data_IF_506340573682
#
_entry.id   IF_506340573682
#
_cell.length_a   1.000
_cell.length_b   1.000
_cell.length_c   1.000
_cell.angle_alpha   90.00
_cell.angle_beta   90.00
_cell.angle_gamma   90.00
#
_symmetry.space_group_name_H-M   'P 1'
#
loop_
_entity.id
_entity.type
_entity.pdbx_description
1 polymer ?
#
# COMPACT_ATOMS: atom_id res chain seq x y z
N UNK A 1 23.07 -25.86 -16.13
CA UNK A 1 21.46 -26.53 -15.27
C UNK A 1 21.14 -25.15 -14.11
N UNK A 2 21.85 -24.21 -13.73
CA UNK A 2 20.88 -22.93 -13.49
C UNK A 2 19.96 -22.69 -13.58
N UNK A 3 20.11 -22.00 -15.48
CA UNK A 3 19.37 -21.58 -16.41
C UNK A 3 17.64 -22.43 -16.31
N UNK A 4 18.32 -24.12 -16.07
CA UNK A 4 16.57 -24.83 -15.98
C UNK A 4 16.16 -24.60 -14.88
N UNK A 5 17.13 -24.19 -13.70
CA UNK A 5 16.06 -24.49 -12.60
C UNK A 5 15.62 -23.05 -12.52
N UNK A 6 15.83 -21.91 -12.95
CA UNK A 6 15.15 -20.56 -13.04
C UNK A 6 13.97 -20.81 -13.62
N UNK A 7 13.95 -21.37 -15.01
CA UNK A 7 12.96 -21.29 -15.96
C UNK A 7 11.95 -22.58 -15.41
N UNK A 8 12.32 -23.55 -14.35
CA UNK A 8 11.38 -24.36 -13.48
C UNK A 8 10.82 -23.32 -12.29
N UNK A 9 11.67 -22.96 -11.76
CA UNK A 9 11.26 -22.14 -10.55
C UNK A 9 10.01 -21.35 -10.89
N UNK A 10 10.27 -20.41 -11.78
CA UNK A 10 9.06 -19.53 -12.54
C UNK A 10 7.39 -20.01 -12.38
N UNK A 11 7.37 -21.17 -12.92
CA UNK A 11 6.10 -21.94 -12.90
C UNK A 11 5.54 -22.17 -11.71
N UNK A 12 6.65 -22.89 -10.94
CA UNK A 12 6.65 -23.21 -9.41
C UNK A 12 5.86 -21.79 -8.43
N UNK A 13 6.78 -20.97 -8.39
CA UNK A 13 6.12 -19.10 -8.12
C UNK A 13 5.25 -18.97 -8.07
N UNK A 14 5.15 -19.26 -9.44
CA UNK A 14 3.65 -18.90 -10.05
C UNK A 14 2.51 -19.44 -9.57
N UNK A 15 2.56 -20.97 -9.64
CA UNK A 15 1.57 -21.79 -8.79
C UNK A 15 1.45 -22.07 -7.21
N UNK A 16 2.37 -21.59 -6.57
CA UNK A 16 2.51 -21.13 -5.20
C UNK A 16 1.51 -19.76 -5.25
N UNK A 17 1.85 -18.58 -5.67
CA UNK A 17 1.31 -17.52 -5.29
C UNK A 17 -0.35 -17.63 -6.20
N UNK A 18 -0.91 -18.51 -6.95
CA UNK A 18 -1.99 -18.77 -7.11
C UNK A 18 -2.82 -19.70 -6.23
N UNK A 19 -1.96 -20.49 -5.70
CA UNK A 19 -2.80 -21.68 -4.55
C UNK A 19 -3.15 -20.85 -3.58
N UNK A 20 -1.77 -19.68 -2.83
CA UNK A 20 -1.97 -18.64 -2.07
C UNK A 20 -3.36 -17.87 -2.34
N UNK A 21 -3.23 -17.42 -3.12
CA UNK A 21 -4.58 -16.58 -3.11
C UNK A 21 -5.71 -16.90 -3.88
N UNK A 22 -6.14 -17.90 -3.86
CA UNK A 22 -7.50 -19.07 -3.61
C UNK A 22 -7.36 -19.12 -2.56
N UNK A 23 -6.48 -19.95 -1.80
CA UNK A 23 -6.77 -20.18 -0.33
C UNK A 23 -6.99 -18.84 0.81
N UNK A 24 -6.79 -17.89 0.66
CA UNK A 24 -6.76 -16.30 0.95
C UNK A 24 -8.41 -15.81 0.78
N UNK A 25 -9.24 -16.33 -0.21
CA UNK A 25 -10.34 -16.02 -0.99
C UNK A 25 -11.58 -17.59 -0.08
N UNK A 26 -10.97 -18.58 -0.28
CA UNK A 26 -11.27 -19.74 0.31
C UNK A 26 -11.64 -19.58 1.79
N UNK A 27 -10.48 -18.97 2.77
CA UNK A 27 -10.23 -18.41 4.13
C UNK A 27 -11.56 -17.52 4.61
N UNK A 28 -11.74 -16.77 3.50
CA UNK A 28 -12.76 -15.39 3.86
C UNK A 28 -14.34 -16.28 4.02
N UNK A 29 -14.42 -17.40 3.23
CA UNK A 29 -15.82 -18.09 3.05
C UNK A 29 -16.19 -19.09 4.02
N UNK A 30 -14.70 -19.94 4.71
CA UNK A 30 -14.59 -20.67 5.00
C UNK A 30 -15.44 -20.25 6.89
N UNK A 31 -16.49 -21.00 7.46
CA UNK A 31 -16.87 -20.90 8.69
C UNK A 31 -16.39 -22.14 9.56
N UNK A 32 -16.19 -23.31 9.25
CA UNK A 32 -15.71 -24.52 10.35
C UNK A 32 -14.20 -23.52 10.43
N UNK A 33 -13.81 -23.82 12.02
CA UNK A 33 -12.55 -23.01 12.59
C UNK A 33 -11.29 -24.12 12.40
N UNK A 34 -11.84 -25.66 12.17
CA UNK A 34 -10.50 -26.26 11.88
C UNK A 34 -10.35 -26.37 10.48
N UNK A 35 -11.15 -26.12 9.76
CA UNK A 35 -10.65 -26.18 8.20
C UNK A 35 -10.11 -25.09 7.98
N UNK A 36 -10.70 -23.78 8.29
CA UNK A 36 -9.84 -22.32 8.34
C UNK A 36 -8.25 -22.77 8.70
N UNK A 37 -8.35 -22.90 10.04
CA UNK A 37 -7.00 -23.35 10.28
C UNK A 37 -6.22 -24.09 10.23
N UNK A 38 -6.27 -25.46 9.41
CA UNK A 38 -5.90 -25.94 8.33
C UNK A 38 -5.34 -25.09 6.87
N UNK A 39 -6.60 -24.26 6.61
CA UNK A 39 -6.04 -23.23 5.44
C UNK A 39 -4.62 -22.55 5.97
N UNK A 40 -4.96 -21.66 7.20
CA UNK A 40 -3.68 -21.16 7.60
C UNK A 40 -2.98 -21.36 7.64
N UNK A 41 -2.65 -23.07 8.20
CA UNK A 41 -1.14 -23.65 8.14
C UNK A 41 -0.65 -23.48 6.77
N UNK A 42 -1.32 -23.96 5.95
CA UNK A 42 -0.74 -23.97 4.41
C UNK A 42 -0.26 -22.98 4.00
N UNK A 43 -1.10 -21.51 4.07
CA UNK A 43 -0.39 -20.87 3.82
C UNK A 43 0.52 -19.88 4.48
N UNK A 44 0.81 -20.12 5.75
CA UNK A 44 2.17 -20.09 5.86
C UNK A 44 3.05 -20.98 5.50
N UNK A 45 3.17 -22.31 5.19
CA UNK A 45 3.96 -23.24 4.30
C UNK A 45 4.54 -22.39 3.08
N UNK A 46 3.13 -22.07 2.26
CA UNK A 46 3.57 -21.58 1.17
C UNK A 46 4.53 -20.15 0.90
N UNK A 47 4.31 -19.50 2.10
CA UNK A 47 5.18 -18.32 2.35
C UNK A 47 6.91 -18.89 2.77
N UNK A 48 6.44 -18.92 3.34
CA UNK A 48 8.06 -19.64 3.88
C UNK A 48 8.87 -20.27 2.32
N UNK A 49 7.70 -21.27 1.99
CA UNK A 49 8.42 -21.58 -0.05
C UNK A 49 8.92 -20.90 -0.94
N UNK A 50 7.86 -19.60 -0.79
CA UNK A 50 8.07 -18.84 -1.64
C UNK A 50 9.18 -18.10 -1.61
N UNK A 51 9.44 -17.73 0.27
CA UNK A 51 10.62 -16.88 0.41
C UNK A 51 11.65 -18.08 -0.06
N UNK A 52 11.68 -19.23 0.19
CA UNK A 52 12.92 -19.74 0.10
C UNK A 52 13.47 -20.20 -1.09
N UNK A 53 11.95 -20.48 -2.29
CA UNK A 53 12.77 -21.11 -3.52
C UNK A 53 12.98 -19.55 -3.81
N UNK A 54 12.58 -18.45 -4.01
CA UNK A 54 13.28 -17.29 -4.56
C UNK A 54 14.60 -16.56 -4.30
N UNK A 55 14.85 -17.12 -2.56
CA UNK A 55 16.37 -16.78 -2.43
C UNK A 55 17.09 -17.63 -2.91
N UNK A 56 16.47 -19.03 -2.76
CA UNK A 56 17.68 -20.24 -3.37
C UNK A 56 18.24 -19.61 -4.89
N UNK A 57 16.87 -19.47 -5.87
CA UNK A 57 17.36 -19.28 -7.39
C UNK A 57 18.18 -17.49 -7.28
N UNK A 58 17.94 -16.71 -6.30
CA UNK A 58 18.61 -15.18 -6.53
C UNK A 58 20.18 -15.62 -6.48
N UNK A 59 20.43 -16.85 -5.05
CA UNK A 59 21.29 -16.94 -4.64
C UNK A 59 22.19 -17.86 -5.80
N UNK A 60 21.71 -18.60 -6.33
CA UNK A 60 22.41 -19.60 -7.64
C UNK A 60 23.00 -18.99 -8.84
N UNK A 61 22.48 -17.56 -9.03
CA UNK A 61 22.63 -16.59 -10.19
C UNK A 61 24.21 -15.59 -9.80
N UNK A 62 23.71 -15.01 -8.76
CA UNK A 62 24.73 -14.34 -7.97
C UNK A 62 25.78 -14.68 -7.26
N UNK A 63 25.48 -15.77 -6.20
CA UNK A 63 26.56 -16.32 -5.32
C UNK A 63 26.82 -15.30 -4.44
N UNK A 64 26.16 -14.43 -4.46
CA UNK A 64 26.25 -12.96 -3.18
C UNK A 64 26.12 -13.66 -1.89
N UNK A 65 26.71 -12.85 -0.47
CA UNK A 65 26.38 -13.40 0.62
C UNK A 65 25.41 -13.17 0.93
N UNK A 66 25.06 -11.86 0.59
CA UNK A 66 24.45 -10.52 0.76
C UNK A 66 22.49 -11.60 0.70
N UNK A 67 22.21 -12.20 0.02
CA UNK A 67 21.43 -12.61 -0.54
C UNK A 67 20.77 -13.65 0.35
N UNK A 68 22.05 -14.34 0.98
CA UNK A 68 21.63 -15.20 1.84
C UNK A 68 21.25 -15.04 3.50
N UNK A 69 22.11 -13.67 3.53
CA UNK A 69 21.65 -12.78 4.67
C UNK A 69 20.25 -12.48 5.14
N UNK A 70 19.60 -11.62 3.50
CA UNK A 70 18.11 -11.03 3.41
C UNK A 70 17.04 -12.13 3.89
N UNK A 71 17.50 -13.45 2.56
CA UNK A 71 16.95 -14.62 3.95
C UNK A 71 16.52 -14.72 4.74
N UNK A 72 17.95 -14.94 5.80
CA UNK A 72 17.82 -15.43 7.27
C UNK A 72 16.70 -13.88 8.06
N UNK A 73 16.90 -12.71 7.31
CA UNK A 73 15.98 -11.76 8.27
C UNK A 73 14.84 -11.63 7.48
N UNK A 74 14.95 -12.71 6.12
CA UNK A 74 13.57 -12.41 6.47
C UNK A 74 12.78 -13.46 6.54
N UNK A 75 13.12 -14.73 6.90
CA UNK A 75 12.99 -15.72 7.29
C UNK A 75 12.24 -15.55 9.23
N UNK A 76 13.27 -15.15 9.53
CA UNK A 76 13.47 -14.60 11.33
C UNK A 76 11.99 -13.51 10.92
N UNK A 77 11.83 -12.72 10.19
CA UNK A 77 11.16 -11.75 10.61
C UNK A 77 9.37 -12.42 10.43
N UNK A 78 9.53 -13.42 9.19
CA UNK A 78 8.23 -14.08 9.06
C UNK A 78 7.79 -15.21 10.12
N UNK A 79 9.15 -15.99 10.52
CA UNK A 79 8.51 -16.76 12.08
C UNK A 79 8.29 -16.00 13.25
N UNK A 80 9.11 -14.84 13.69
CA UNK A 80 8.73 -13.84 14.51
C UNK A 80 7.54 -13.16 14.52
N UNK A 81 7.26 -12.65 13.47
CA UNK A 81 5.74 -12.02 13.76
C UNK A 81 4.52 -12.86 13.29
N UNK A 82 4.70 -14.27 13.15
CA UNK A 82 3.61 -14.85 13.41
C UNK A 82 3.63 -15.58 14.97
N UNK A 83 4.63 -15.60 15.56
CA UNK A 83 4.55 -15.93 16.93
C UNK A 83 4.36 -14.81 17.65
N UNK A 84 4.27 -13.43 17.72
CA UNK A 84 4.26 -12.47 18.61
C UNK A 84 2.88 -12.59 18.17
N UNK A 85 1.96 -12.35 16.89
CA UNK A 85 0.77 -12.19 16.71
C UNK A 85 -0.36 -13.11 17.48
N UNK A 86 0.46 -14.08 17.33
CA UNK A 86 0.13 -15.62 18.33
C UNK A 86 -0.16 -15.72 19.81
N UNK A 87 0.88 -14.81 20.37
CA UNK A 87 1.39 -14.97 21.63
C UNK A 87 0.66 -13.91 21.96
N UNK A 88 0.52 -12.30 21.88
CA UNK A 88 0.34 -11.12 22.08
C UNK A 88 -1.25 -10.75 21.60
N UNK A 89 -1.77 -11.37 20.28
CA UNK A 89 -2.93 -10.97 19.96
C UNK A 89 -3.90 -12.17 19.57
N UNK A 90 -4.04 -13.18 20.46
CA UNK A 90 -5.10 -13.86 20.59
C UNK A 90 -6.54 -13.54 18.97
N UNK A 91 -6.29 -12.96 19.62
CA UNK A 91 -8.20 -12.05 18.63
C UNK A 91 -7.74 -11.38 17.30
N UNK A 92 -6.49 -11.55 16.80
CA UNK A 92 -6.23 -11.08 15.69
C UNK A 92 -6.57 -11.75 14.53
N UNK A 93 -7.15 -11.55 13.12
CA UNK A 93 -7.25 -12.14 12.10
C UNK A 93 -5.99 -12.76 11.24
N UNK A 94 -5.81 -14.45 11.60
CA UNK A 94 -4.73 -14.35 11.00
C UNK A 94 -4.62 -14.11 9.47
N UNK A 95 -5.54 -14.34 8.82
CA UNK A 95 -5.75 -14.18 7.59
C UNK A 95 -4.96 -12.94 7.46
N UNK A 96 -5.39 -12.06 7.76
CA UNK A 96 -4.72 -10.56 7.74
C UNK A 96 -3.82 -10.62 7.87
N UNK A 97 -2.81 -11.36 9.08
CA UNK A 97 -1.79 -11.45 9.33
C UNK A 97 -0.49 -11.94 8.03
N UNK A 98 -1.46 -13.08 7.24
CA UNK A 98 -0.83 -14.40 6.21
C UNK A 98 -0.73 -12.86 4.85
N UNK A 99 -1.98 -12.68 4.49
CA UNK A 99 -1.79 -12.12 3.72
C UNK A 99 -1.16 -10.60 3.40
N UNK A 100 -0.72 -10.13 4.64
CA UNK A 100 0.46 -8.97 4.91
C UNK A 100 1.70 -9.98 5.13
N UNK A 101 2.09 -10.91 5.67
CA UNK A 101 3.38 -11.49 5.33
C UNK A 101 3.78 -12.14 3.96
N UNK A 102 2.97 -12.41 2.50
CA UNK A 102 3.03 -12.30 1.52
C UNK A 102 3.43 -11.34 0.97
N UNK A 103 2.38 -10.28 1.02
CA UNK A 103 2.81 -9.01 0.66
C UNK A 103 4.44 -8.34 0.78
N UNK A 104 4.87 -8.54 2.09
CA UNK A 104 5.82 -7.92 2.42
C UNK A 104 7.18 -8.71 1.88
N UNK A 105 7.27 -10.56 1.92
CA UNK A 105 8.02 -11.52 1.69
C UNK A 105 8.34 -11.10 -0.34
N UNK A 106 7.11 -10.67 -0.72
CA UNK A 106 7.43 -10.49 -2.41
C UNK A 106 7.88 -8.96 -2.61
N UNK A 107 7.89 -8.39 -1.35
CA UNK A 107 8.67 -6.87 -1.45
C UNK A 107 9.43 -6.98 -1.42
N UNK A 108 10.49 -7.73 -0.10
CA UNK A 108 11.82 -8.11 0.04
C UNK A 108 12.66 -8.51 -1.00
N UNK A 109 12.07 -9.89 -1.69
CA UNK A 109 12.18 -10.53 -2.78
C UNK A 109 12.33 -9.95 -3.63
N UNK A 110 11.48 -8.76 -4.35
CA UNK A 110 11.60 -7.78 -5.37
C UNK A 110 12.60 -6.78 -5.23
N UNK A 111 12.83 -5.89 -3.72
CA UNK A 111 13.94 -5.40 -3.48
C UNK A 111 15.20 -5.46 -3.26
N UNK A 112 15.31 -6.84 -2.88
CA UNK A 112 16.83 -7.61 -2.60
C UNK A 112 17.37 -8.22 -4.41
N UNK A 113 16.43 -8.15 -5.27
CA UNK A 113 17.29 -8.44 -6.30
C UNK A 113 17.46 -7.16 -7.48
N UNK A 114 16.47 -5.86 -6.76
CA UNK A 114 16.76 -4.84 -7.63
C UNK A 114 17.52 -3.92 -7.16
N UNK A 115 17.79 -3.98 -5.79
CA UNK A 115 18.83 -3.15 -5.31
C UNK A 115 19.11 -3.72 -3.59
N UNK A 116 20.31 -4.31 -3.16
CA UNK A 116 20.65 -4.47 -2.04
C UNK A 116 20.32 -3.52 -0.76
N UNK A 117 21.02 -2.32 -0.98
CA UNK A 117 20.34 -1.36 -0.17
C UNK A 117 19.15 -1.05 0.02
N UNK A 118 18.16 -0.78 -0.94
CA UNK A 118 17.13 -0.33 -0.31
C UNK A 118 16.27 -1.63 0.40
N UNK A 119 16.65 -3.17 -0.38
CA UNK A 119 16.16 -4.01 0.66
C UNK A 119 16.65 -4.06 1.99
N UNK A 120 17.64 -3.64 2.00
CA UNK A 120 18.13 -3.56 3.69
C UNK A 120 17.42 -2.39 4.31
N UNK A 121 17.24 -1.29 4.40
CA UNK A 121 16.41 -0.37 4.52
C UNK A 121 15.11 -0.31 4.72
N UNK A 122 14.37 -1.18 3.53
CA UNK A 122 12.97 -1.68 4.02
C UNK A 122 12.46 -2.20 5.13
N UNK A 123 14.08 -3.76 5.28
CA UNK A 123 13.88 -4.05 6.18
C UNK A 123 13.86 -3.26 7.66
N UNK A 124 14.41 -3.11 7.60
CA UNK A 124 14.61 -1.98 8.96
C UNK A 124 13.27 -1.18 9.25
N UNK A 125 12.84 -1.03 7.95
CA UNK A 125 11.20 -0.16 8.46
C UNK A 125 10.47 -0.80 8.70
N UNK A 126 10.58 -1.57 8.27
CA UNK A 126 9.47 -2.99 8.51
C UNK A 126 9.46 -3.53 9.65
N UNK A 127 10.68 -3.91 10.50
CA UNK A 127 10.68 -4.47 11.63
C UNK A 127 10.15 -2.90 13.04
N UNK A 128 10.70 -2.26 12.39
CA UNK A 128 10.21 -0.34 13.63
C UNK A 128 8.53 -0.37 13.59
N UNK A 129 7.90 -0.19 12.18
CA UNK A 129 6.61 0.05 11.74
C UNK A 129 6.06 -1.79 12.23
N UNK A 130 6.61 -2.62 12.48
CA UNK A 130 5.86 -3.29 13.56
C UNK A 130 5.78 -3.38 14.85
N UNK A 131 6.26 -2.91 15.43
CA UNK A 131 6.88 -2.50 17.01
C UNK A 131 6.01 -1.69 16.34
N UNK A 132 6.03 -0.31 16.20
CA UNK A 132 5.05 1.06 16.32
C UNK A 132 3.27 0.59 16.16
N UNK A 133 3.27 -0.33 15.34
CA UNK A 133 1.98 -1.35 15.29
C UNK A 133 1.42 -1.78 16.81
N UNK A 134 2.32 -3.09 17.26
CA UNK A 134 2.11 -3.11 18.22
C UNK A 134 1.50 -2.28 19.53
N UNK A 135 2.85 -0.87 19.67
CA UNK A 135 1.99 0.03 20.83
C UNK A 135 1.27 0.73 20.51
N UNK A 136 0.87 0.82 19.20
CA UNK A 136 -0.37 1.37 18.52
C UNK A 136 -1.75 0.72 19.06
N UNK A 137 -1.59 -0.36 18.70
CA UNK A 137 -2.76 -1.57 19.41
C UNK A 137 -3.15 -1.43 20.38
N UNK A 138 -1.88 -1.93 21.67
CA UNK A 138 -2.08 -1.19 23.14
C UNK A 138 -2.44 0.32 23.44
N UNK A 139 -2.08 1.15 22.61
CA UNK A 139 -2.62 2.90 23.02
C UNK A 139 -4.10 2.57 22.34
N UNK A 140 -4.71 2.33 21.43
CA UNK A 140 -5.91 2.43 20.75
C UNK A 140 -6.94 1.27 21.75
N UNK A 141 -6.42 0.40 22.66
CA UNK A 141 -7.23 -0.08 23.59
C UNK A 141 -7.56 0.25 24.86
N UNK A 142 -5.89 1.13 25.26
CA UNK A 142 -6.21 1.75 26.17
C UNK A 142 -6.99 2.89 26.96
N UNK A 143 -6.42 4.00 25.73
CA UNK A 143 -6.67 5.34 25.80
C UNK A 143 -8.10 5.30 24.85
N UNK A 144 -9.17 5.38 25.86
CA UNK A 144 -10.56 5.33 25.66
C UNK A 144 -10.81 7.56 25.07
N UNK A 145 -10.03 7.85 25.28
CA UNK A 145 -9.95 9.93 25.17
C UNK A 145 -10.10 9.58 23.28
N UNK A 146 -9.27 8.88 23.04
CA UNK A 146 -8.73 9.22 20.96
C UNK A 146 -10.36 9.35 20.45
N UNK A 147 -11.32 8.93 20.79
CA UNK A 147 -12.22 9.45 20.06
C UNK A 147 -13.40 10.71 20.40
N UNK A 148 -12.26 11.51 21.71
CA UNK A 148 -13.21 12.69 21.73
C UNK A 148 -11.98 13.87 21.34
N UNK A 149 -11.02 13.87 20.78
CA UNK A 149 -9.71 14.31 20.74
C UNK A 149 -10.76 14.81 19.02
N UNK A 150 -12.00 14.57 18.61
CA UNK A 150 -12.22 15.25 17.19
C UNK A 150 -10.94 16.36 16.11
N UNK A 151 -11.35 17.60 17.19
CA UNK A 151 -11.03 18.96 16.66
C UNK A 151 -9.45 18.71 16.54
N UNK A 152 -8.99 18.23 17.56
CA UNK A 152 -7.60 17.85 17.48
C UNK A 152 -6.57 17.29 16.50
N UNK A 153 -7.49 15.87 15.99
CA UNK A 153 -6.98 15.76 14.33
C UNK A 153 -6.92 16.61 13.26
N UNK A 154 -8.07 17.16 13.30
CA UNK A 154 -8.47 18.07 12.17
C UNK A 154 -8.00 19.23 12.16
N UNK A 155 -7.23 20.13 13.15
CA UNK A 155 -6.52 20.94 13.20
C UNK A 155 -4.49 20.58 13.26
N UNK A 156 -4.65 19.64 14.09
CA UNK A 156 -3.17 19.07 13.68
C UNK A 156 -3.09 18.25 12.32
N UNK A 157 -3.74 17.90 11.70
CA UNK A 157 -3.78 16.98 9.91
C UNK A 157 -3.82 18.84 9.16
N UNK A 158 -4.49 20.24 9.38
CA UNK A 158 -3.86 20.78 8.48
C UNK A 158 -2.94 21.88 8.95
N UNK A 159 -2.43 21.65 10.01
CA UNK A 159 -1.40 22.58 10.95
C UNK A 159 -0.13 21.55 9.65
N UNK A 160 0.14 20.08 9.61
CA UNK A 160 1.32 19.15 9.71
C UNK A 160 1.31 19.61 7.74
N UNK A 161 -0.14 19.67 6.94
CA UNK A 161 0.28 19.31 6.12
C UNK A 161 0.20 21.54 5.42
N UNK A 162 -0.16 21.88 6.00
CA UNK A 162 0.64 23.63 5.90
C UNK A 162 2.26 23.49 5.84
N UNK A 163 2.40 22.82 7.40
CA UNK A 163 3.79 23.17 7.28
C UNK A 163 4.68 22.64 6.29
N UNK A 164 3.88 21.48 5.42
CA UNK A 164 5.13 21.06 4.24
C UNK A 164 4.99 21.90 2.90
N UNK A 165 3.32 22.86 3.33
CA UNK A 165 3.80 23.90 2.08
C UNK A 165 3.97 25.29 1.97
N UNK A 166 4.56 25.28 3.35
CA UNK A 166 5.68 26.48 3.62
C UNK A 166 7.17 25.82 3.62
N UNK A 167 7.29 24.97 3.85
CA UNK A 167 8.73 24.26 4.64
C UNK A 167 8.88 23.16 3.80
N UNK A 168 8.49 22.82 3.12
CA UNK A 168 9.32 21.46 1.93
C UNK A 168 9.83 21.50 1.13
N UNK A 169 10.77 21.38 0.68
CA UNK A 169 12.07 20.82 -0.35
C UNK A 169 10.85 20.61 -1.87
N UNK A 170 11.12 21.66 -2.70
CA UNK A 170 10.62 20.69 -4.10
C UNK A 170 11.56 19.85 -4.79
N UNK A 171 11.01 18.50 -4.67
CA UNK A 171 11.48 17.42 -5.51
C UNK A 171 10.71 17.11 -6.52
N UNK A 172 10.55 17.14 -7.89
CA UNK A 172 10.09 16.37 -8.96
C UNK A 172 9.08 17.78 -9.20
N UNK A 173 8.87 18.50 -8.83
CA UNK A 173 8.30 19.76 -8.70
C UNK A 173 7.09 20.26 -7.77
N UNK A 174 6.87 18.51 -7.13
CA UNK A 174 5.75 18.93 -6.15
C UNK A 174 6.33 18.72 -4.58
N UNK A 175 5.71 19.85 -4.10
CA UNK A 175 6.66 19.85 -2.24
C UNK A 175 5.77 18.41 -1.04
N UNK A 176 6.65 17.61 -1.14
CA UNK A 176 6.21 15.85 -0.79
C UNK A 176 6.63 16.28 1.04
N UNK A 177 7.40 16.48 1.09
CA UNK A 177 8.45 15.83 2.49
C UNK A 177 9.57 17.19 3.01
N UNK A 178 9.47 16.94 4.37
CA UNK A 178 10.51 17.78 5.26
C UNK A 178 12.20 16.79 4.93
N UNK A 179 12.99 17.58 4.90
CA UNK A 179 13.69 16.68 5.10
C UNK A 179 14.96 17.26 6.33
N UNK A 180 15.53 16.12 7.13
CA UNK A 180 16.07 16.57 8.57
C UNK A 180 17.01 16.43 8.02
N UNK A 181 18.57 17.37 8.21
CA UNK A 181 19.87 16.83 8.53
C UNK A 181 20.39 16.87 6.94
N UNK A 182 20.35 17.68 5.79
CA UNK A 182 21.09 17.88 5.13
C UNK A 182 20.85 16.85 3.56
N UNK A 183 21.56 17.00 3.07
CA UNK A 183 21.38 16.14 1.29
C UNK A 183 21.72 14.35 1.55
N UNK A 184 22.45 13.59 2.82
CA UNK A 184 21.97 12.55 3.51
C UNK A 184 20.87 12.72 4.68
N UNK A 185 20.02 13.47 5.14
CA UNK A 185 19.21 13.16 5.98
C UNK A 185 17.77 12.56 5.92
N UNK A 186 17.03 12.62 6.72
CA UNK A 186 15.87 11.46 7.18
C UNK A 186 14.77 12.44 6.01
N UNK A 187 13.86 12.21 5.28
CA UNK A 187 13.14 12.92 4.70
C UNK A 187 11.67 12.09 5.41
N UNK A 188 10.59 13.02 6.05
CA UNK A 188 9.75 12.85 6.41
C UNK A 188 8.62 13.37 5.49
N UNK A 189 7.47 12.41 5.02
CA UNK A 189 6.26 12.94 4.55
C UNK A 189 5.09 12.34 5.29
N UNK A 190 4.71 13.58 5.81
CA UNK A 190 3.77 14.00 6.63
C UNK A 190 2.65 14.13 6.18
N UNK A 191 1.92 14.09 5.12
CA UNK A 191 0.86 13.78 4.18
C UNK A 191 0.76 11.73 4.25
N UNK A 192 1.52 11.13 4.58
CA UNK A 192 1.07 10.01 4.83
C UNK A 192 0.31 9.63 6.85
N UNK A 193 0.90 11.25 7.67
CA UNK A 193 0.20 10.51 8.80
C UNK A 193 -1.13 11.20 8.70
N UNK A 194 -0.82 12.37 7.89
CA UNK A 194 -2.25 13.22 8.06
C UNK A 194 -3.31 12.35 7.28
N UNK A 195 -3.34 11.82 6.46
CA UNK A 195 -4.35 10.49 6.21
C UNK A 195 -5.09 10.07 7.11
N UNK A 196 -4.40 9.46 8.53
CA UNK A 196 -4.66 9.04 9.62
C UNK A 196 -5.45 10.17 10.72
N UNK A 197 -4.83 11.06 10.52
CA UNK A 197 -5.86 11.96 11.32
C UNK A 197 -7.19 12.78 10.81
N UNK A 198 -7.17 12.65 9.42
CA UNK A 198 -8.15 13.09 9.12
C UNK A 198 -9.14 12.23 9.18
N UNK A 199 -8.66 10.36 9.08
CA UNK A 199 -9.89 9.68 8.93
C UNK A 199 -10.41 9.80 10.64
N UNK A 200 -9.58 10.09 11.29
CA UNK A 200 -10.21 10.15 12.97
C UNK A 200 -11.00 11.51 12.92
N UNK A 201 -10.59 12.42 12.43
CA UNK A 201 -11.70 13.78 12.50
C UNK A 201 -12.80 13.83 12.10
N UNK A 202 -12.86 12.53 10.76
CA UNK A 202 -14.28 12.28 10.64
C UNK A 202 -15.25 11.34 11.18
N UNK A 203 -14.57 10.17 11.20
CA UNK A 203 -14.73 9.14 12.56
C UNK A 203 -15.35 9.99 13.42
N UNK A 204 -14.78 10.86 14.16
CA UNK A 204 -14.97 11.56 15.29
C UNK A 204 -15.74 12.63 15.16
N UNK A 205 -16.27 13.38 13.72
CA UNK A 205 -17.75 14.35 13.67
C UNK A 205 -18.77 13.38 13.59
N UNK A 206 -18.63 12.21 12.76
CA UNK A 206 -19.86 11.41 12.04
C UNK A 206 -20.43 10.37 13.52
N UNK A 207 -19.76 9.97 14.44
CA UNK A 207 -19.61 8.87 15.18
C UNK A 207 -21.22 8.61 15.62
N UNK A 208 -21.62 10.31 16.23
CA UNK A 208 -22.94 10.19 16.74
C UNK A 208 -24.24 11.04 16.16
N UNK A 209 -24.02 11.68 15.43
CA UNK A 209 -24.79 12.20 14.93
C UNK A 209 -24.36 12.43 13.03
N UNK A 210 -25.67 12.27 12.57
CA UNK A 210 -25.39 12.67 10.95
C UNK A 210 -26.13 14.44 10.64
N UNK A 211 -25.86 15.13 11.91
CA UNK A 211 -27.04 16.01 11.24
C UNK A 211 -26.16 16.99 9.89
N UNK A 212 -26.87 17.47 8.92
CA UNK A 212 -26.62 18.61 7.93
C UNK A 212 -25.58 19.13 8.23
N UNK A 213 -25.60 20.13 8.97
CA UNK A 213 -24.21 20.46 10.17
C UNK A 213 -23.11 20.30 9.93
N UNK A 214 -22.74 18.95 11.24
CA UNK A 214 -21.63 18.17 11.01
C UNK A 214 -21.41 17.48 9.33
N UNK A 215 -22.53 17.40 8.55
CA UNK A 215 -21.75 16.81 7.33
C UNK A 215 -21.46 18.10 6.72
N UNK A 216 -21.55 18.72 6.74
CA UNK A 216 -20.84 20.35 5.84
C UNK A 216 -19.47 20.67 6.49
N UNK A 217 -19.68 20.78 8.10
CA UNK A 217 -18.44 20.92 9.11
C UNK A 217 -17.14 19.75 8.17
N UNK A 218 -17.67 18.65 8.40
CA UNK A 218 -16.61 17.99 7.90
C UNK A 218 -16.08 17.78 6.65
N UNK A 219 -17.06 18.25 5.49
CA UNK A 219 -17.05 18.43 4.25
C UNK A 219 -15.91 19.51 3.96
N UNK A 220 -16.06 20.77 4.67
CA UNK A 220 -15.48 22.11 4.47
C UNK A 220 -14.16 21.61 5.29
N UNK A 221 -13.61 20.69 6.26
CA UNK A 221 -12.35 20.05 7.00
C UNK A 221 -11.78 19.31 5.80
N UNK A 222 -12.23 18.65 5.16
CA UNK A 222 -11.88 17.62 4.26
C UNK A 222 -11.34 18.40 2.98
N UNK A 223 -12.12 19.40 2.25
CA UNK A 223 -11.63 19.99 1.23
C UNK A 223 -10.85 21.18 2.03
N UNK A 224 -10.58 22.12 2.90
CA UNK A 224 -9.44 22.13 3.07
C UNK A 224 -7.92 21.59 2.93
N UNK A 225 -7.84 20.46 3.49
CA UNK A 225 -6.46 19.38 3.79
C UNK A 225 -6.66 18.72 2.07
N UNK A 226 -7.53 18.40 1.08
CA UNK A 226 -7.48 17.79 -0.08
C UNK A 226 -6.92 19.76 -0.87
N UNK A 227 -7.16 20.80 -0.50
CA UNK A 227 -7.17 21.66 -1.35
C UNK A 227 -5.91 22.40 -1.11
N UNK A 228 -5.19 21.81 0.19
CA UNK A 228 -3.30 22.54 0.50
C UNK A 228 -2.66 21.63 -0.15
N UNK A 229 -2.98 20.04 -0.58
CA UNK A 229 -2.40 19.38 -1.21
C UNK A 229 -2.34 19.67 -2.35
N UNK A 230 -3.56 19.64 -3.32
CA UNK A 230 -3.38 20.57 -4.78
C UNK A 230 -2.69 21.58 -4.83
N UNK A 231 -2.13 22.49 -3.66
CA UNK A 231 -2.00 23.65 -3.72
C UNK A 231 -0.16 23.11 -3.83
N UNK A 232 0.27 22.31 -3.34
CA UNK A 232 1.47 21.21 -2.91
C UNK A 232 1.66 20.60 -4.60
N UNK A 233 1.07 20.54 -5.38
CA UNK A 233 0.90 20.07 -6.31
C UNK A 233 1.19 18.50 -6.25
N UNK A 234 0.49 17.89 -4.88
CA UNK A 234 0.51 16.38 -4.77
C UNK A 234 -1.09 16.28 -4.38
N UNK A 235 -1.32 16.03 -6.48
CA UNK A 235 -2.36 15.17 -6.76
C UNK A 235 -2.87 14.20 -6.54
N UNK A 236 -1.89 13.01 -6.26
CA UNK A 236 -1.83 11.77 -5.87
C UNK A 236 -2.48 11.75 -4.78
N UNK A 237 -1.99 12.16 -3.37
CA UNK A 237 -2.72 12.10 -2.35
C UNK A 237 -3.48 12.78 -1.91
N UNK A 238 -4.55 13.82 -2.83
CA UNK A 238 -5.12 14.81 -2.78
C UNK A 238 -6.41 14.07 -3.37
N UNK A 239 -6.43 12.81 -4.27
CA UNK A 239 -7.38 11.75 -4.84
C UNK A 239 -7.73 10.89 -3.62
N UNK A 240 -6.31 10.25 -2.94
CA UNK A 240 -6.46 9.43 -1.94
C UNK A 240 -7.66 10.27 -0.74
N UNK A 241 -7.34 11.53 -0.30
CA UNK A 241 -7.98 11.73 0.65
C UNK A 241 -9.09 11.84 0.54
N UNK A 242 -9.77 12.07 -0.60
CA UNK A 242 -10.88 12.67 -1.60
C UNK A 242 -11.74 11.25 -1.58
N UNK A 243 -10.96 10.37 -1.98
CA UNK A 243 -11.55 8.88 -2.16
C UNK A 243 -11.94 8.40 -0.36
N UNK A 244 -11.28 8.74 0.43
CA UNK A 244 -11.55 8.26 1.94
C UNK A 244 -12.61 9.28 2.53
N UNK A 245 -12.81 10.54 2.16
CA UNK A 245 -13.84 11.14 2.55
C UNK A 245 -15.38 10.50 2.08
N UNK A 246 -15.16 10.65 0.52
CA UNK A 246 -16.56 10.46 -0.16
C UNK A 246 -17.14 8.55 0.53
N UNK A 247 -15.72 7.53 0.44
CA UNK A 247 -16.46 6.21 1.84
C UNK A 247 -17.06 6.67 2.72
N UNK A 248 -15.97 7.51 3.90
CA UNK A 248 -16.17 7.95 5.22
C UNK A 248 -18.11 8.40 5.24
N UNK A 249 -18.03 9.55 4.55
CA UNK A 249 -19.54 10.26 4.51
C UNK A 249 -20.62 9.37 3.68
N UNK A 250 -19.89 8.39 3.06
CA UNK A 250 -21.02 7.58 2.40
C UNK A 250 -21.66 6.35 3.76
N UNK A 251 -20.58 5.55 4.44
CA UNK A 251 -20.94 4.86 5.63
C UNK A 251 -21.59 5.36 6.80
N UNK A 252 -21.12 6.93 6.84
CA UNK A 252 -21.71 7.50 7.68
C UNK A 252 -22.88 7.79 7.42
N UNK A 253 -23.38 8.61 6.52
CA UNK A 253 -25.17 9.20 6.39
C UNK A 253 -25.86 8.18 5.77
N UNK A 254 -25.66 6.66 4.97
CA UNK A 254 -25.89 5.76 4.11
C UNK A 254 -26.95 6.18 2.79
N UNK A 255 -26.44 8.22 2.38
CA UNK A 255 -27.37 9.02 1.39
C UNK A 255 -26.18 9.05 0.21
N UNK A 256 -26.46 8.50 -0.93
CA UNK A 256 -25.95 8.36 -2.01
C UNK A 256 -25.91 9.45 -2.63
N UNK A 257 -26.70 10.58 -2.52
CA UNK A 257 -26.82 11.86 -2.55
C UNK A 257 -25.16 12.68 -2.68
N UNK A 258 -24.60 12.20 -1.31
CA UNK A 258 -23.50 13.26 -0.60
C UNK A 258 -21.99 12.55 -1.82
N UNK A 259 -21.56 11.16 -1.53
CA UNK A 259 -20.88 11.29 -2.97
C UNK A 259 -21.14 11.10 -4.15
N UNK A 260 -22.66 11.19 -4.60
CA UNK A 260 -22.69 11.89 -6.00
C UNK A 260 -22.55 13.24 -6.38
N UNK A 261 -22.55 14.15 -5.19
CA UNK A 261 -22.21 15.75 -5.01
C UNK A 261 -20.88 15.70 -5.23
N UNK A 262 -19.81 14.84 -4.27
CA UNK A 262 -18.16 14.97 -4.50
C UNK A 262 -18.37 14.30 -5.41
N UNK A 263 -18.35 13.05 -6.38
CA UNK A 263 -18.12 12.54 -8.25
C UNK A 263 -18.42 13.80 -8.44
N UNK A 264 -19.16 14.35 -8.59
CA UNK A 264 -19.20 15.59 -9.86
C UNK A 264 -18.89 16.94 -9.44
N UNK A 265 -18.25 17.19 -8.14
CA UNK A 265 -17.30 18.01 -8.11
C UNK A 265 -15.88 17.60 -8.10
N UNK A 266 -15.71 16.23 -7.99
CA UNK A 266 -14.62 16.19 -8.65
C UNK A 266 -14.23 16.13 -9.96
N UNK A 267 -15.05 15.97 -10.61
CA UNK A 267 -15.11 15.98 -12.14
C UNK A 267 -15.09 17.26 -12.66
N UNK A 268 -15.28 17.83 -12.31
CA UNK A 268 -15.59 19.79 -12.38
C UNK A 268 -13.73 20.24 -12.03
N UNK A 269 -13.44 19.47 -10.56
CA UNK A 269 -11.88 19.88 -10.22
C UNK A 269 -11.42 19.22 -11.75
N UNK A 270 -11.30 17.80 -11.51
CA UNK A 270 -10.39 17.22 -12.61
C UNK A 270 -10.21 18.14 -14.11
N UNK A 271 -11.34 18.47 -14.70
CA UNK A 271 -11.70 19.86 -16.00
C UNK A 271 -11.05 20.73 -15.93
N UNK A 272 -10.88 21.84 -14.48
CA UNK A 272 -10.07 22.43 -14.45
C UNK A 272 -8.97 22.52 -14.13
N UNK A 273 -8.54 21.32 -13.55
CA UNK A 273 -6.90 21.17 -12.92
C UNK A 273 -6.40 21.15 -14.85
N UNK A 274 -6.79 20.70 -15.70
CA UNK A 274 -6.37 20.24 -16.73
C UNK A 274 -6.05 21.41 -17.44
N UNK A 275 -7.01 22.49 -17.25
CA UNK A 275 -6.52 24.09 -18.61
C UNK A 275 -5.86 24.58 -17.12
N UNK A 276 -5.84 24.22 -15.77
CA UNK A 276 -5.19 25.58 -15.12
C UNK A 276 -3.33 24.92 -14.81
N UNK A 277 -2.95 23.52 -14.47
CA UNK A 277 -1.81 23.20 -14.39
C UNK A 277 -1.54 22.16 -15.77
N UNK A 278 -0.10 22.94 -16.02
CA UNK A 278 0.40 22.40 -16.93
C UNK A 278 0.93 20.88 -16.80
N UNK A 279 1.35 20.36 -15.76
CA UNK A 279 1.71 18.63 -15.44
C UNK A 279 1.06 18.19 -15.27
N UNK A 280 -0.17 18.37 -14.99
CA UNK A 280 -1.89 17.50 -15.28
C UNK A 280 -1.95 17.49 -17.08
N UNK A 281 -1.87 18.13 -17.69
CA UNK A 281 -1.87 18.16 -18.80
C UNK A 281 -1.10 17.20 -19.71
N UNK A 282 0.10 17.72 -19.15
CA UNK A 282 1.47 16.43 -19.79
C UNK A 282 1.12 15.04 -19.21
N UNK A 283 0.60 15.06 -18.40
CA UNK A 283 0.08 13.53 -17.97
C UNK A 283 -0.82 13.03 -18.18
N UNK A 284 -1.84 14.05 -18.75
CA UNK A 284 -2.83 13.20 -19.70
C UNK A 284 -2.53 12.83 -20.92
N UNK A 285 -1.81 13.18 -21.77
CA UNK A 285 -1.26 13.57 -23.02
C UNK A 285 -0.58 12.31 -22.76
N UNK A 286 0.58 11.86 -21.71
CA UNK A 286 1.42 10.65 -21.37
C UNK A 286 0.12 9.13 -21.30
N UNK A 287 -0.68 9.66 -20.43
CA UNK A 287 -1.83 8.55 -20.58
C UNK A 287 -2.09 8.18 -21.84
N UNK A 288 -2.13 9.21 -22.55
CA UNK A 288 -3.33 8.95 -24.24
C UNK A 288 -2.19 8.46 -24.86
N UNK A 289 -0.90 9.05 -25.09
CA UNK A 289 -0.17 8.45 -25.83
C UNK A 289 1.25 8.89 -25.32
N UNK A 290 1.81 7.56 -24.79
CA UNK A 290 2.86 7.97 -24.27
C UNK A 290 4.47 7.92 -25.75
N UNK A 291 4.13 7.50 -26.28
CA UNK A 291 5.32 7.19 -27.91
C UNK A 291 5.09 8.68 -28.45
N UNK A 292 4.01 10.12 -28.16
CA UNK A 292 4.21 10.85 -29.09
C UNK A 292 4.90 12.35 -28.17
N UNK A 293 5.09 12.05 -26.53
CA UNK A 293 5.92 12.53 -25.96
C UNK A 293 6.94 11.59 -25.28
N UNK A 294 8.31 11.20 -25.80
CA UNK A 294 9.03 10.11 -25.40
C UNK A 294 9.99 10.40 -23.87
N UNK A 295 10.01 11.17 -23.92
CA UNK A 295 10.92 12.04 -22.66
C UNK A 295 9.64 12.04 -21.55
N UNK A 296 8.59 13.26 -22.01
CA UNK A 296 7.52 12.84 -20.60
C UNK A 296 7.32 11.52 -20.43
N UNK A 297 7.14 10.84 -21.79
CA UNK A 297 6.24 9.61 -21.52
C UNK A 297 7.47 8.14 -20.93
N UNK A 298 8.75 8.69 -20.56
CA UNK A 298 9.69 7.54 -20.69
C UNK A 298 9.30 6.40 -19.86
N UNK A 299 9.44 6.76 -18.82
CA UNK A 299 9.13 6.08 -17.59
C UNK A 299 7.63 5.16 -17.83
N UNK A 300 6.56 5.20 -17.84
CA UNK A 300 5.29 4.85 -18.47
C UNK A 300 5.54 3.40 -19.84
N UNK A 301 6.36 4.26 -20.87
CA UNK A 301 6.97 3.20 -21.81
C UNK A 301 8.15 2.43 -21.42
N UNK A 302 9.15 2.34 -20.58
CA UNK A 302 9.86 1.49 -20.13
C UNK A 302 8.96 0.49 -19.24
N UNK A 303 7.98 1.16 -18.02
CA UNK A 303 6.92 -0.06 -17.67
C UNK A 303 5.77 -0.86 -18.36
N UNK A 304 5.35 -0.31 -19.17
CA UNK A 304 4.80 -1.15 -19.93
C UNK A 304 5.58 -2.27 -21.44
N UNK A 305 7.40 -1.71 -21.28
CA UNK A 305 7.94 -2.43 -21.53
C UNK A 305 7.98 -4.27 -21.07
N UNK A 306 8.67 -3.73 -19.21
CA UNK A 306 8.59 -4.73 -18.93
C UNK A 306 7.52 -5.43 -18.41
N UNK A 307 6.27 -4.85 -18.62
CA UNK A 307 5.13 -5.53 -18.08
C UNK A 307 4.84 -6.71 -20.07
N UNK A 308 4.97 -6.41 -20.92
CA UNK A 308 5.07 -6.79 -22.19
C UNK A 308 6.25 -8.21 -21.94
N UNK A 309 7.33 -7.94 -21.77
CA UNK A 309 8.63 -8.64 -22.07
C UNK A 309 8.60 -9.98 -20.76
N UNK A 310 7.46 -9.74 -19.54
CA UNK A 310 7.27 -10.70 -19.12
C UNK A 310 6.30 -11.71 -19.21
N UNK A 311 5.04 -11.59 -19.91
CA UNK A 311 4.33 -12.03 -20.18
C UNK A 311 3.55 -13.05 -19.13
N UNK A 312 2.88 -13.97 -19.91
CA UNK A 312 2.00 -14.97 -18.94
C UNK A 312 2.70 -14.96 -17.28
N UNK A 313 4.11 -15.79 -17.57
CA UNK A 313 4.48 -16.80 -16.60
C UNK A 313 5.48 -15.69 -16.17
N UNK A 314 6.10 -14.40 -16.89
CA UNK A 314 7.17 -14.01 -15.88
C UNK A 314 8.50 -14.24 -17.21
N UNK A 315 9.53 -14.07 -17.12
CA UNK A 315 11.23 -13.97 -17.86
C UNK A 315 11.75 -15.21 -16.82
N UNK A 316 11.58 -14.53 -15.69
CA UNK A 316 12.29 -15.70 -14.60
C UNK A 316 13.08 -14.80 -14.02
N UNK A 317 13.23 -14.79 -12.67
CA UNK A 317 14.26 -14.12 -11.28
C UNK A 317 15.35 -14.23 -11.90
N UNK A 318 16.26 -13.14 -12.23
CA UNK A 318 17.38 -12.81 -13.24
C UNK A 318 17.49 -13.21 -14.51
N UNK A 319 16.15 -13.14 -14.79
CA UNK A 319 16.16 -13.33 -16.33
C UNK A 319 15.99 -11.53 -17.49
N UNK A 320 14.88 -11.36 -16.43
CA UNK A 320 14.81 -10.20 -16.90
C UNK A 320 15.29 -8.54 -16.84
N UNK A 321 15.48 -7.69 -17.04
CA UNK A 321 15.65 -6.47 -17.13
C UNK A 321 14.99 -5.32 -16.49
N UNK A 322 14.43 -5.84 -15.36
CA UNK A 322 13.56 -4.54 -14.10
C UNK A 322 14.00 -3.60 -13.89
N UNK A 323 15.76 -3.75 -13.85
CA UNK A 323 16.50 -2.44 -13.02
C UNK A 323 16.38 -1.09 -14.40
N UNK A 324 16.40 -1.48 -15.49
CA UNK A 324 15.73 -0.39 -16.73
C UNK A 324 14.95 0.16 -16.81
N UNK A 325 13.80 -0.21 -15.97
CA UNK A 325 12.54 0.74 -15.37
C UNK A 325 12.73 1.89 -14.19
N UNK A 326 12.46 2.87 -14.99
CA UNK A 326 12.72 3.99 -14.03
C UNK A 326 11.88 4.00 -12.37
N UNK A 327 12.55 4.49 -11.85
CA UNK A 327 11.96 4.25 -10.09
C UNK A 327 11.00 2.55 -10.08
N UNK A 328 11.84 1.49 -10.23
CA UNK A 328 11.72 0.50 -10.37
C UNK A 328 11.34 -0.13 -8.47
N UNK A 329 12.43 0.36 -7.83
CA UNK A 329 12.17 0.57 -6.88
C UNK A 329 11.69 1.02 -5.54
N UNK A 330 10.76 2.21 -6.41
CA UNK A 330 9.34 2.39 -5.92
C UNK A 330 7.83 2.35 -6.12
N UNK A 331 7.31 3.38 -7.40
CA UNK A 331 6.09 3.37 -8.22
C UNK A 331 5.90 2.44 -9.32
N UNK A 332 7.23 1.84 -9.72
CA UNK A 332 7.38 0.93 -11.29
C UNK A 332 7.55 -0.43 -10.56
N UNK A 333 7.23 -0.84 -9.29
CA UNK A 333 8.11 -2.22 -8.39
C UNK A 333 6.74 -3.02 -9.29
N UNK A 334 5.42 -2.76 -9.12
CA UNK A 334 4.49 -3.91 -9.61
C UNK A 334 4.84 -4.31 -11.02
N UNK A 335 5.63 -3.13 -12.12
CA UNK A 335 6.18 -3.96 -13.43
C UNK A 335 7.16 -4.42 -13.02
N UNK A 336 7.77 -4.26 -12.68
CA UNK A 336 9.26 -4.81 -12.24
C UNK A 336 8.85 -6.58 -11.91
N UNK A 337 8.09 -6.68 -10.88
CA UNK A 337 7.63 -7.97 -10.76
C UNK A 337 6.78 -8.82 -12.02
N UNK A 338 6.07 -8.16 -12.82
CA UNK A 338 5.72 -8.58 -13.77
C UNK A 338 6.74 -8.83 -14.52
N UNK A 339 7.51 -8.42 -15.01
CA UNK A 339 8.52 -8.84 -15.83
C UNK A 339 9.04 -9.95 -15.36
N UNK A 340 9.73 -10.66 -14.75
CA UNK A 340 10.28 -11.70 -13.68
C UNK A 340 9.46 -12.38 -13.39
N UNK A 341 8.21 -12.83 -12.90
CA UNK A 341 7.51 -13.52 -12.58
C UNK A 341 6.04 -13.26 -13.20
N UNK A 342 5.74 -12.91 -14.15
CA UNK A 342 4.79 -12.68 -15.23
C UNK A 342 3.42 -11.58 -14.79
N UNK A 343 2.58 -11.71 -15.52
CA UNK A 343 1.18 -11.53 -15.42
C UNK A 343 -0.05 -12.08 -14.38
N UNK A 344 0.47 -13.36 -14.64
CA UNK A 344 -0.30 -14.31 -13.66
C UNK A 344 -0.69 -13.73 -12.16
N UNK A 345 0.99 -13.98 -11.72
CA UNK A 345 1.21 -13.17 -10.45
C UNK A 345 1.05 -12.00 -10.11
N UNK A 346 1.34 -11.11 -11.01
CA UNK A 346 0.62 -9.80 -10.69
C UNK A 346 -1.07 -9.39 -10.67
N UNK A 347 -1.39 -10.63 -11.19
CA UNK A 347 -2.96 -10.71 -11.40
C UNK A 347 -3.40 -10.86 -9.62
N UNK A 348 -2.51 -12.21 -9.13
CA UNK A 348 -2.67 -12.78 -8.35
C UNK A 348 -2.20 -11.86 -7.02
N UNK A 349 -1.07 -11.51 -7.43
CA UNK A 349 -1.05 -10.08 -6.19
C UNK A 349 -2.12 -8.96 -6.39
N UNK A 350 -3.02 -8.77 -7.21
CA UNK A 350 -4.20 -7.59 -7.13
C UNK A 350 -5.46 -8.70 -6.39
N UNK A 351 -5.51 -8.95 -6.82
CA UNK A 351 -6.49 -10.07 -5.79
C UNK A 351 -6.14 -10.75 -4.39
N UNK A 352 -4.78 -10.64 -4.13
CA UNK A 352 -4.90 -10.78 -2.78
C UNK A 352 -4.97 -9.25 -1.82
N UNK A 353 -4.63 -8.55 -2.67
CA UNK A 353 -4.81 -6.67 -1.98
C UNK A 353 -6.28 -6.65 -2.03
N UNK A 354 -7.63 -7.38 -3.21
CA UNK A 354 -8.32 -7.15 -2.89
C UNK A 354 -8.84 -7.98 -1.31
N UNK A 355 -8.91 -9.27 -1.70
CA UNK A 355 -9.26 -10.54 -0.49
C UNK A 355 -8.90 -9.48 0.75
N UNK A 356 -7.78 -8.76 0.96
CA UNK A 356 -7.34 -8.13 2.39
C UNK A 356 -7.93 -7.11 2.35
N UNK A 357 -8.70 -6.11 1.21
CA UNK A 357 -9.81 -4.97 1.42
C UNK A 357 -10.82 -5.40 1.71
N UNK A 358 -11.14 -6.70 1.74
CA UNK A 358 -12.65 -7.51 1.82
C UNK A 358 -12.53 -8.08 2.75
N UNK A 359 -11.37 -8.26 3.34
CA UNK A 359 -11.23 -9.07 5.11
C UNK A 359 -11.71 -7.84 6.03
N UNK A 360 -11.20 -7.06 5.66
CA UNK A 360 -11.26 -5.17 6.68
C UNK A 360 -12.61 -5.06 6.37
N UNK A 361 -13.11 -4.39 5.24
CA UNK A 361 -14.25 -4.41 5.38
C UNK A 361 -15.35 -5.26 6.16
N UNK A 362 -15.39 -6.71 5.65
CA UNK A 362 -15.87 -7.79 6.73
C UNK A 362 -15.77 -7.57 8.40
N UNK A 363 -14.66 -7.22 8.67
CA UNK A 363 -14.26 -6.82 10.15
C UNK A 363 -15.01 -5.71 10.53
N UNK A 364 -14.52 -4.56 9.83
CA UNK A 364 -15.34 -3.11 10.09
C UNK A 364 -16.73 -3.28 10.07
N UNK A 365 -17.32 -4.21 9.48
CA UNK A 365 -18.89 -4.34 9.02
C UNK A 365 -19.32 -4.95 10.56
N UNK A 366 -18.76 -6.22 11.44
CA UNK A 366 -18.82 -6.96 12.47
C UNK A 366 -18.45 -5.85 13.69
N UNK A 367 -18.10 -4.80 13.61
CA UNK A 367 -18.14 -3.59 14.90
C UNK A 367 -19.09 -3.11 15.65
N UNK A 368 -19.43 -3.13 16.79
CA UNK A 368 -20.39 -2.88 17.13
C UNK A 368 -20.35 -0.80 17.68
N UNK A 369 -18.57 -0.78 17.70
CA UNK A 369 -18.22 0.85 18.03
C UNK A 369 -18.67 1.80 16.59
N UNK A 370 -19.20 2.50 16.36
CA UNK A 370 -19.37 3.34 15.26
C UNK A 370 -18.37 4.08 14.95
N UNK A 371 -17.41 4.55 15.63
CA UNK A 371 -16.30 5.47 15.68
C UNK A 371 -14.98 4.29 14.93
N UNK A 372 -14.73 3.43 15.08
CA UNK A 372 -14.05 2.51 14.73
C UNK A 372 -14.27 1.81 14.00
N UNK A 373 -15.64 1.75 13.06
CA UNK A 373 -16.09 0.89 12.34
C UNK A 373 -16.23 2.16 11.25
N UNK A 374 -15.98 3.56 11.39
CA UNK A 374 -15.60 4.11 10.56
C UNK A 374 -14.06 4.53 10.23
N UNK A 375 -13.54 4.13 11.08
CA UNK A 375 -11.91 4.22 10.94
C UNK A 375 -11.42 2.87 9.99
N UNK A 376 -12.04 1.83 10.30
CA UNK A 376 -11.65 0.45 9.47
C UNK A 376 -11.54 0.29 8.11
#
# INVERSE_FOLDING_TARGET
MVNVIVQLSKYLITLLMVLFTVQSFLALRERDEEERSYILGKQILMILLMDFICFFVMYLQEREFYIIRMFLYTLAYLLGVQAAYRILFRKASMILLNNMCMMLCIGLIILTRLRASSAQTQFKIIVISTVLSFIAIVIIRKVKILKDLTWLYGIAGIMMIGAVLLLAVRTGGAQLSIQFGGEDGFTFQFSEFVKITLVFFMAGMLREDNSFRKVVITTVVAAVHVLILVASTDLGTALVYFVAYVVVIYLATRKAVYPLLGLGGMAIACVAAYFLFSHVRTRVLVWRDPFQNYDAGYQVIQALFGLASGGWFGTGLFEGSPTSIPVATKDATFCAICEEMGLIFGICLILLCMSTFLLIVNISMKMNKRFYKLIA
#
